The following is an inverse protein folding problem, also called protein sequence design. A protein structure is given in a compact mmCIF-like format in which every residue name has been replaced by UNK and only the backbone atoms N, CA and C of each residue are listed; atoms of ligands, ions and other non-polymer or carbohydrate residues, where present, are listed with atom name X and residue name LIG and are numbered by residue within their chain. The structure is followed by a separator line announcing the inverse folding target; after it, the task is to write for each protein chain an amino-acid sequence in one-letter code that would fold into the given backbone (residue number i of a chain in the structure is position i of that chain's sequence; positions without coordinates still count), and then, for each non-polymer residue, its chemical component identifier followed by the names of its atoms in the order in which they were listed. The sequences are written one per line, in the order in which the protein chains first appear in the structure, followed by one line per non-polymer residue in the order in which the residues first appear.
data_IF_798672439885
#
_entry.id   IF_798672439885
#
_cell.length_a   1.000
_cell.length_b   1.000
_cell.length_c   1.000
_cell.angle_alpha   90.00
_cell.angle_beta   90.00
_cell.angle_gamma   90.00
#
_symmetry.space_group_name_H-M   'P 1'
#
loop_
_entity.id
_entity.type
_entity.pdbx_description
1 polymer ?
#
# COMPACT_ATOMS: atom_id res chain seq x y z
N UNK A 1 8.70 6.03 -19.59
CA UNK A 1 8.32 4.73 -18.67
C UNK A 1 9.09 3.71 -18.58
N UNK A 2 9.51 3.63 -17.70
CA UNK A 2 10.50 1.85 -17.19
C UNK A 2 8.92 1.18 -16.92
N UNK A 3 8.78 0.34 -17.81
CA UNK A 3 7.80 -0.95 -17.41
C UNK A 3 8.87 -1.84 -16.41
N UNK A 4 8.57 -1.24 -15.04
CA UNK A 4 8.99 -1.96 -14.26
C UNK A 4 8.01 -3.25 -14.13
N UNK A 5 7.89 -4.30 -14.42
CA UNK A 5 6.92 -5.21 -14.55
C UNK A 5 6.53 -5.55 -12.77
N UNK A 6 5.38 -5.19 -12.55
CA UNK A 6 4.85 -5.18 -11.09
C UNK A 6 4.22 -6.55 -10.80
N UNK A 7 4.66 -6.84 -9.46
CA UNK A 7 3.66 -8.25 -9.25
C UNK A 7 2.16 -8.48 -9.54
N UNK A 8 1.72 -9.64 -9.60
CA UNK A 8 0.30 -9.67 -9.79
C UNK A 8 -0.87 -9.50 -8.67
N UNK A 9 -1.17 -8.50 -8.61
CA UNK A 9 -2.44 -7.50 -8.54
C UNK A 9 -1.94 -6.25 -7.76
N UNK A 10 -1.11 -5.75 -8.54
CA UNK A 10 -0.29 -4.61 -8.29
C UNK A 10 -0.33 -3.75 -9.23
N UNK A 11 -1.03 -2.66 -9.09
CA UNK A 11 -1.02 -1.40 -10.44
C UNK A 11 -0.31 -0.44 -9.96
N UNK A 12 0.60 0.33 -10.84
CA UNK A 12 0.91 1.51 -10.42
C UNK A 12 0.34 2.13 -9.46
N UNK A 13 -1.18 3.19 -10.52
CA UNK A 13 -1.37 3.91 -9.94
C UNK A 13 -2.12 3.78 -8.69
N UNK A 14 -2.20 2.75 -8.11
CA UNK A 14 -2.36 2.51 -6.75
C UNK A 14 -1.19 1.98 -5.86
N UNK A 15 -0.45 2.09 -6.37
CA UNK A 15 1.36 1.74 -5.57
C UNK A 15 1.25 2.81 -4.34
N UNK A 16 1.42 2.58 -3.62
CA UNK A 16 2.34 3.03 -2.35
C UNK A 16 3.10 2.21 -1.65
N UNK A 17 4.51 2.80 -0.93
CA UNK A 17 5.45 2.82 -0.46
C UNK A 17 5.53 3.05 1.21
N UNK A 18 5.21 2.10 1.68
CA UNK A 18 5.57 2.52 3.71
C UNK A 18 6.72 2.27 3.98
N UNK A 19 6.96 2.69 5.27
CA UNK A 19 8.54 2.51 5.61
C UNK A 19 7.74 2.29 7.13
N UNK A 20 8.23 0.82 7.74
CA UNK A 20 7.54 0.76 9.42
C UNK A 20 8.53 0.88 10.14
N UNK A 21 9.04 1.37 11.17
CA UNK A 21 9.97 0.90 12.14
C UNK A 21 9.63 0.45 13.41
N UNK A 22 9.61 -1.13 13.17
CA UNK A 22 9.81 -2.47 14.19
C UNK A 22 10.38 -2.51 15.65
N UNK A 23 9.81 -3.43 16.41
CA UNK A 23 10.45 -3.68 17.66
C UNK A 23 10.08 -4.85 17.77
N UNK A 24 10.86 -5.63 18.59
CA UNK A 24 10.59 -7.01 19.16
C UNK A 24 11.41 -7.78 17.73
N UNK A 25 12.35 -7.30 16.84
CA UNK A 25 12.51 -7.97 16.10
C UNK A 25 13.88 -9.09 16.79
N UNK A 26 14.07 -10.01 15.91
CA UNK A 26 14.98 -11.23 16.16
C UNK A 26 15.59 -11.63 14.76
N UNK A 27 16.70 -12.34 14.89
CA UNK A 27 17.25 -12.88 13.73
C UNK A 27 15.87 -14.41 13.27
N UNK A 28 15.11 -14.73 13.87
CA UNK A 28 14.44 -15.91 13.59
C UNK A 28 12.86 -15.16 13.25
N UNK A 29 12.51 -14.22 13.30
CA UNK A 29 11.62 -14.01 13.25
C UNK A 29 11.30 -12.93 12.24
N UNK A 30 12.37 -12.53 11.78
CA UNK A 30 12.38 -11.39 10.70
C UNK A 30 12.23 -11.70 9.25
N UNK A 31 12.81 -12.95 8.82
CA UNK A 31 12.42 -13.88 8.11
C UNK A 31 11.27 -14.48 7.42
N UNK A 32 10.65 -14.81 8.60
CA UNK A 32 9.03 -15.13 8.65
C UNK A 32 8.15 -13.96 8.51
N UNK A 33 8.25 -12.52 9.20
CA UNK A 33 7.67 -11.71 8.53
C UNK A 33 7.94 -11.19 7.25
N UNK A 34 8.98 -11.65 6.34
CA UNK A 34 9.22 -10.73 5.46
C UNK A 34 8.67 -11.86 4.40
N UNK A 35 8.58 -12.54 4.51
CA UNK A 35 8.03 -14.16 4.02
C UNK A 35 6.63 -14.23 3.96
N UNK A 36 5.77 -13.56 5.08
CA UNK A 36 4.65 -13.99 5.52
C UNK A 36 4.27 -12.92 4.53
N UNK A 37 4.58 -10.96 4.73
CA UNK A 37 4.00 -10.17 3.64
C UNK A 37 4.58 -10.58 2.53
N UNK A 38 5.47 -11.14 1.74
CA UNK A 38 5.85 -11.11 0.41
C UNK A 38 4.89 -12.01 -0.10
N UNK A 39 4.44 -12.84 0.31
CA UNK A 39 3.16 -14.00 -0.01
C UNK A 39 2.03 -13.26 0.31
N UNK A 40 2.05 -12.23 0.36
CA UNK A 40 0.41 -11.23 0.31
C UNK A 40 0.27 -10.89 -0.72
N UNK A 41 -1.11 -11.08 -1.49
CA UNK A 41 -1.47 -10.74 -2.75
C UNK A 41 -1.74 -9.06 -3.13
N UNK A 42 -1.20 -8.23 -3.74
CA UNK A 42 -0.90 -6.98 -4.09
C UNK A 42 0.19 -6.59 -2.93
N UNK A 43 1.09 -7.34 -2.77
CA UNK A 43 2.59 -6.77 -2.34
C UNK A 43 3.12 -6.53 -3.74
N UNK A 44 3.63 -5.74 -3.69
CA UNK A 44 5.08 -5.37 -4.87
C UNK A 44 6.62 -5.97 -4.43
N UNK A 45 7.14 -5.00 -3.40
CA UNK A 45 8.52 -5.46 -2.91
C UNK A 45 8.11 -5.41 -1.17
N UNK A 46 9.22 -6.31 -0.60
CA UNK A 46 8.96 -6.15 0.61
C UNK A 46 10.68 -6.45 1.36
N UNK A 47 11.37 -5.47 2.10
CA UNK A 47 12.52 -5.51 2.41
C UNK A 47 13.30 -5.10 3.79
N UNK A 48 14.18 -5.19 4.03
CA UNK A 48 14.49 -4.83 6.56
C UNK A 48 15.66 -4.66 5.84
N UNK A 49 15.37 -3.17 6.42
CA UNK A 49 16.88 -2.42 6.94
C UNK A 49 17.19 -2.45 8.32
N UNK A 50 18.39 -3.40 8.65
CA UNK A 50 18.72 -3.92 10.07
C UNK A 50 19.09 -2.46 10.57
N UNK A 51 19.89 -1.94 10.24
CA UNK A 51 20.38 -0.97 10.62
C UNK A 51 19.21 0.48 11.59
N UNK A 52 18.28 0.39 11.18
CA UNK A 52 17.26 1.12 11.18
C UNK A 52 16.11 0.44 12.07
N UNK A 53 16.10 -0.49 12.14
CA UNK A 53 14.86 -1.50 12.13
C UNK A 53 13.74 -1.75 11.27
N UNK A 54 14.21 -1.50 10.36
CA UNK A 54 12.64 -0.69 9.31
C UNK A 54 12.43 -1.53 8.46
N UNK A 55 11.14 -1.97 8.01
CA UNK A 55 10.34 -2.72 6.73
C UNK A 55 9.58 -1.58 6.09
N UNK A 56 10.58 -1.78 4.97
CA UNK A 56 10.18 -1.49 3.72
C UNK A 56 9.31 -2.06 3.03
N UNK A 57 7.56 -1.34 2.74
CA UNK A 57 6.71 -2.15 1.74
C UNK A 57 6.36 -1.30 0.42
N UNK A 58 6.30 -1.95 -0.62
CA UNK A 58 5.65 -1.31 -1.46
C UNK A 58 4.23 -2.18 -2.47
N UNK A 59 3.36 -1.83 -1.98
CA UNK A 59 1.91 -2.78 -2.09
C UNK A 59 0.85 -1.81 -2.61
N UNK A 60 -0.33 -2.69 -3.35
CA UNK A 60 -1.62 -2.11 -4.30
C UNK A 60 -2.28 -1.73 -3.11
N UNK A 61 -2.86 -0.47 -3.11
CA UNK A 61 -4.00 -0.04 -1.78
C UNK A 61 -5.08 -0.46 -1.93
N UNK A 62 -5.58 -0.92 -3.08
CA UNK A 62 -6.87 -1.05 -3.14
C UNK A 62 -6.90 -2.86 -2.78
N UNK A 63 -5.62 -3.61 -2.79
CA UNK A 63 -5.68 -4.69 -2.03
C UNK A 63 -5.32 -5.26 -0.92
N UNK A 64 -4.16 -4.47 -0.67
CA UNK A 64 -3.29 -4.19 0.46
C UNK A 64 -3.81 -2.96 1.40
N UNK A 65 -3.39 -3.42 2.59
CA UNK A 65 -3.56 -2.50 3.88
C UNK A 65 -2.72 -2.31 5.27
N UNK A 66 -2.49 -1.65 5.70
CA UNK A 66 -1.57 -1.89 6.68
C UNK A 66 -2.05 -2.47 8.07
N UNK A 67 -3.45 -2.73 8.33
CA UNK A 67 -3.77 -3.43 9.33
C UNK A 67 -3.18 -4.96 9.13
N UNK A 68 -3.81 -5.45 8.07
CA UNK A 68 -3.05 -6.43 7.53
C UNK A 68 -1.87 -7.08 7.89
N UNK A 69 -1.09 -5.88 7.24
CA UNK A 69 0.36 -6.24 7.93
C UNK A 69 0.80 -6.26 8.90
N UNK A 70 0.41 -5.21 9.84
CA UNK A 70 0.25 -5.04 11.29
C UNK A 70 0.32 -6.85 11.83
N UNK A 71 -0.60 -7.02 11.59
CA UNK A 71 -1.48 -8.78 12.11
C UNK A 71 -0.28 -9.54 11.40
N UNK A 72 0.22 -9.57 10.22
CA UNK A 72 1.48 -10.58 9.85
C UNK A 72 2.66 -10.07 11.13
N UNK A 73 3.25 -8.80 11.34
CA UNK A 73 4.07 -9.05 11.97
C UNK A 73 4.28 -8.97 13.40
N UNK A 74 2.87 -9.00 13.80
CA UNK A 74 2.28 -9.84 15.38
C UNK A 74 2.24 -11.10 15.56
N UNK A 75 1.95 -11.60 14.69
CA UNK A 75 1.78 -13.10 14.86
C UNK A 75 2.96 -13.78 14.46
N UNK A 76 3.73 -12.71 14.28
CA UNK A 76 5.89 -13.37 14.01
C UNK A 76 6.36 -12.90 15.19
N UNK A 77 5.45 -12.48 17.15
CA UNK A 77 6.37 -11.65 17.92
C UNK A 77 6.66 -10.24 17.88
N UNK A 78 6.45 -9.33 16.64
CA UNK A 78 7.06 -8.04 16.72
C UNK A 78 6.08 -7.25 16.77
N UNK A 79 6.42 -5.93 16.63
CA UNK A 79 5.42 -4.93 16.18
C UNK A 79 6.15 -3.71 15.87
N UNK A 80 4.90 -2.71 15.54
CA UNK A 80 5.45 -1.73 15.05
C UNK A 80 5.53 -0.72 15.88
N UNK A 81 6.36 0.29 15.86
CA UNK A 81 7.21 1.19 17.02
C UNK A 81 5.90 1.93 17.36
N UNK A 82 5.36 2.39 18.76
CA UNK A 82 4.36 3.22 18.69
C UNK A 82 4.09 4.76 18.34
N UNK A 83 5.31 5.21 18.53
CA UNK A 83 6.08 6.75 18.05
C UNK A 83 5.99 6.49 16.44
N UNK A 84 5.80 5.79 16.23
CA UNK A 84 5.84 6.03 14.66
C UNK A 84 4.27 5.26 13.98
N UNK A 85 3.85 4.32 15.00
CA UNK A 85 2.01 4.09 14.37
C UNK A 85 1.34 4.95 15.03
N UNK A 86 1.37 5.86 15.79
CA UNK A 86 0.75 7.33 16.58
C UNK A 86 0.99 7.98 15.20
N UNK A 87 1.96 8.57 15.02
CA UNK A 87 2.36 9.50 13.96
C UNK A 87 1.87 8.94 12.29
N UNK A 88 1.57 7.83 11.72
CA UNK A 88 1.01 6.92 11.00
C UNK A 88 -0.45 7.50 10.93
N UNK A 89 -1.03 6.89 11.83
CA UNK A 89 -2.80 7.30 12.27
C UNK A 89 -2.80 8.47 12.02
N UNK A 90 -2.14 9.45 13.02
CA UNK A 90 -2.51 10.94 12.77
C UNK A 90 -2.25 11.46 11.30
N UNK A 91 -1.55 10.57 10.23
CA UNK A 91 -0.97 11.27 9.49
C UNK A 91 -1.52 11.63 8.65
N UNK A 92 -2.10 10.52 7.55
CA UNK A 92 -2.43 10.94 5.90
C UNK A 92 -2.70 9.60 5.50
N UNK A 93 -2.09 8.03 5.92
CA UNK A 93 -2.01 6.87 5.08
C UNK A 93 -3.13 6.25 4.84
N UNK A 94 -3.97 5.61 5.74
CA UNK A 94 -5.33 5.32 6.19
C UNK A 94 -6.34 6.10 4.84
N UNK A 95 -6.45 7.51 5.06
CA UNK A 95 -6.95 7.67 4.41
C UNK A 95 -6.83 8.29 2.60
N UNK A 96 -5.28 8.35 2.44
CA UNK A 96 -4.73 7.97 1.03
C UNK A 96 -4.72 6.84 0.40
N UNK A 97 -4.69 5.82 1.40
CA UNK A 97 -4.85 4.22 0.53
C UNK A 97 -6.77 4.20 1.03
N UNK A 98 -7.65 4.51 1.33
CA UNK A 98 -9.08 4.95 1.30
C UNK A 98 -9.41 5.23 0.41
N UNK A 99 -8.63 7.05 -0.34
CA UNK A 99 -9.28 7.72 -0.89
C UNK A 99 -8.69 6.95 -2.50
N UNK A 100 -7.50 6.30 -2.67
CA UNK A 100 -7.04 5.22 -3.65
C UNK A 100 -8.18 4.79 -3.51
N UNK A 101 -8.44 3.63 -2.77
CA UNK A 101 -9.82 2.58 -3.10
C UNK A 101 -10.84 3.15 -3.54
N UNK A 102 -11.27 4.39 -2.95
CA UNK A 102 -12.81 4.90 -3.52
C UNK A 102 -12.34 5.30 -4.65
N UNK A 103 -11.44 6.16 -5.12
CA UNK A 103 -11.66 6.60 -6.35
C UNK A 103 -11.30 5.23 -7.26
N UNK A 104 -10.35 4.03 -7.18
CA UNK A 104 -10.35 2.82 -7.74
C UNK A 104 -12.27 2.36 -8.30
N UNK A 105 -13.04 2.36 -7.34
CA UNK A 105 -13.92 2.08 -7.16
C UNK A 105 -15.35 3.43 -7.96
N UNK A 106 -14.59 4.44 -7.85
CA UNK A 106 -15.50 5.51 -8.37
C UNK A 106 -15.71 5.20 -10.19
N UNK A 107 -16.55 4.96 -10.77
CA UNK A 107 -16.75 4.62 -12.20
C UNK A 107 -16.77 6.61 -12.49
N UNK A 108 -16.36 6.68 -13.62
CA UNK A 108 -15.94 8.07 -14.55
C UNK A 108 -17.58 8.33 -14.61
N UNK A 109 -18.64 9.44 -13.59
CA UNK A 109 -19.92 9.44 -14.48
C UNK A 109 -19.83 10.17 -15.83
N UNK A 110 -19.84 9.63 -17.00
CA UNK A 110 -19.91 10.57 -18.19
C UNK A 110 -21.63 10.88 -17.98
N UNK A 111 -21.93 11.99 -17.69
CA UNK A 111 -22.55 12.69 -18.05
C UNK A 111 -22.10 14.78 -18.61
N UNK A 112 -21.50 14.30 -19.40
CA UNK A 112 -21.13 15.24 -20.56
C UNK A 112 -22.19 14.69 -22.30
N UNK A 113 -23.30 14.34 -22.25
CA UNK A 113 -23.65 14.65 -23.35
C UNK A 113 -23.78 15.95 -23.78
N UNK A 114 -23.08 16.04 -24.98
CA UNK A 114 -23.14 17.06 -25.72
C UNK A 114 -24.26 17.59 -25.89
N UNK A 115 -24.52 18.99 -25.51
CA UNK A 115 -25.97 18.90 -25.79
C UNK A 115 -26.40 18.96 -27.47
N UNK A 116 -27.79 18.64 -27.73
CA UNK A 116 -28.30 18.28 -28.72
C UNK A 116 -28.25 19.82 -29.50
N UNK A 117 -27.30 20.20 -30.26
CA UNK A 117 -27.72 21.36 -30.93
C UNK A 117 -26.44 21.83 -31.86
N UNK A 118 -25.22 21.29 -31.04
CA UNK A 118 -23.70 21.83 -31.68
C UNK A 118 -23.50 21.13 -33.27
N UNK A 119 -24.03 21.83 -34.18
CA UNK A 119 -23.30 21.50 -35.70
C UNK A 119 -22.23 22.56 -35.58
N UNK A 120 -20.61 21.68 -35.63
CA UNK A 120 -19.51 21.80 -36.74
C UNK A 120 -19.80 22.71 -37.67
N UNK A 121 -20.21 24.64 -38.32
CA UNK A 121 -19.97 24.76 -39.27
C UNK A 121 -18.51 24.69 -39.35
N UNK A 122 -18.29 24.24 -40.90
CA UNK A 122 -16.90 24.18 -41.57
C UNK A 122 -16.78 25.35 -42.41
#
# INVERSE_FOLDING_TARGET
MSDLDHRVGVSEANLVVRHLKLVGITEDNIEAIIAGIDGTFGIDAVSFEDAKSTLHIGYDATHCNLDGIETIIRDNGADISDDFWMKMKEGYYQFVDENIRENAKHKPWSCHRVPPGQTHKK
#
